data_IF_966789564646
#
_entry.id   IF_966789564646
#
_cell.length_a   1.000
_cell.length_b   1.000
_cell.length_c   1.000
_cell.angle_alpha   90.00
_cell.angle_beta   90.00
_cell.angle_gamma   90.00
#
_symmetry.space_group_name_H-M   'P 1'
#
loop_
_entity.id
_entity.type
_entity.pdbx_description
1 polymer ?
#
# COMPACT_ATOMS: atom_id res chain seq x y z
N UNK A 1 11.86 1.28 -5.90
CA UNK A 1 11.18 0.94 -4.17
C UNK A 1 12.47 0.15 -3.50
N UNK A 2 12.86 0.36 -2.26
CA UNK A 2 14.03 -0.57 -1.95
C UNK A 2 12.75 -1.36 0.09
N UNK A 3 12.92 -2.65 -0.48
CA UNK A 3 12.44 -3.43 0.33
C UNK A 3 13.80 -4.16 1.31
N UNK A 4 13.82 -3.23 2.33
CA UNK A 4 15.19 -4.11 3.45
C UNK A 4 13.92 -4.15 4.73
N UNK A 5 14.02 -5.45 5.21
CA UNK A 5 13.30 -5.78 6.23
C UNK A 5 13.39 -5.23 7.64
N UNK A 6 12.94 -4.73 8.20
CA UNK A 6 12.67 -3.34 9.10
C UNK A 6 12.29 -2.21 8.84
N UNK A 7 12.58 -1.44 7.45
CA UNK A 7 12.15 -0.51 6.69
C UNK A 7 10.70 -0.19 7.57
N UNK A 8 10.26 1.27 7.39
CA UNK A 8 9.24 1.64 7.56
C UNK A 8 8.56 2.57 6.53
N UNK A 9 7.51 2.08 5.72
CA UNK A 9 7.03 3.11 4.46
C UNK A 9 5.70 3.16 4.71
N UNK A 10 5.65 4.78 3.99
CA UNK A 10 4.55 5.10 4.13
C UNK A 10 3.90 4.16 2.82
N UNK A 11 2.40 3.92 3.26
CA UNK A 11 1.90 2.99 2.08
C UNK A 11 0.30 3.65 2.03
N UNK A 12 -0.08 4.06 0.28
CA UNK A 12 -1.79 4.31 0.30
C UNK A 12 -2.50 3.16 -0.40
N UNK A 13 -3.72 2.65 0.34
CA UNK A 13 -4.66 1.66 0.38
C UNK A 13 -5.75 2.45 0.47
N UNK A 14 -6.78 1.75 -0.51
CA UNK A 14 -7.44 2.46 -0.99
C UNK A 14 -8.88 1.58 0.41
N UNK A 15 -9.94 2.37 0.36
CA UNK A 15 -11.21 1.51 1.24
C UNK A 15 -11.76 0.73 0.34
N UNK A 16 -11.72 0.89 -0.71
CA UNK A 16 -12.30 -0.44 -1.39
C UNK A 16 -11.35 -2.03 -1.71
N UNK A 17 -9.97 -1.21 -1.53
CA UNK A 17 -9.01 -2.92 -1.06
C UNK A 17 -9.62 -3.42 -0.01
N UNK A 18 -9.29 -2.42 1.13
CA UNK A 18 -10.23 -2.83 2.68
C UNK A 18 -11.22 -3.57 2.58
N UNK A 19 -12.50 -3.31 1.91
CA UNK A 19 -13.99 -4.01 1.60
C UNK A 19 -13.91 -5.18 0.52
N UNK A 20 -13.42 -4.65 -0.57
CA UNK A 20 -14.15 -5.90 -1.58
C UNK A 20 -13.10 -7.18 -1.00
N UNK A 21 -11.68 -7.56 -0.32
CA UNK A 21 -10.51 -8.01 -0.71
C UNK A 21 -9.88 -8.62 0.41
N UNK A 22 -10.19 -8.61 1.88
CA UNK A 22 -9.64 -8.85 3.07
C UNK A 22 -10.33 -8.97 4.15
N UNK A 23 -9.45 -8.98 5.40
CA UNK A 23 -9.72 -8.53 6.85
C UNK A 23 -9.61 -7.05 7.14
N UNK A 24 -9.97 -6.35 7.36
CA UNK A 24 -9.55 -5.12 7.19
C UNK A 24 -8.01 -4.78 8.34
N UNK A 25 -6.74 -4.64 7.90
CA UNK A 25 -5.48 -4.37 8.59
C UNK A 25 -5.54 -3.40 9.62
N UNK A 26 -6.04 -3.70 10.78
CA UNK A 26 -5.90 -3.01 11.68
C UNK A 26 -4.40 -2.68 12.61
N UNK A 27 -4.44 -1.57 13.00
CA UNK A 27 -3.20 -0.60 13.76
C UNK A 27 -2.60 -1.86 15.06
N UNK A 28 -1.17 -2.16 14.55
CA UNK A 28 -0.56 -2.95 15.04
C UNK A 28 -0.50 -4.56 14.83
N UNK A 29 -1.50 -4.95 13.89
CA UNK A 29 -1.65 -6.47 13.33
C UNK A 29 -0.51 -6.14 12.38
N UNK A 30 -0.08 -7.97 12.23
CA UNK A 30 0.12 -8.24 10.98
C UNK A 30 -0.25 -9.03 9.47
N UNK A 31 0.39 -8.84 8.42
CA UNK A 31 -0.63 -9.82 7.32
C UNK A 31 0.44 -9.38 6.15
N UNK A 32 -0.11 -10.60 5.37
CA UNK A 32 0.29 -9.72 3.88
C UNK A 32 -0.27 -9.33 3.17
N UNK A 33 0.61 -8.63 2.43
CA UNK A 33 0.29 -7.70 1.66
C UNK A 33 0.84 -7.84 0.16
N UNK A 34 0.30 -7.04 -0.94
CA UNK A 34 1.23 -6.67 -1.86
C UNK A 34 1.44 -4.98 -2.21
N UNK A 35 2.59 -4.95 -2.65
CA UNK A 35 3.38 -3.52 -2.63
C UNK A 35 4.18 -3.32 -4.18
N UNK A 36 3.29 -2.07 -4.47
CA UNK A 36 3.88 -1.91 -5.93
C UNK A 36 4.64 -0.18 -5.13
N UNK A 37 5.50 0.51 -6.50
CA UNK A 37 5.81 1.64 -6.28
C UNK A 37 4.86 2.73 -6.28
N UNK A 38 4.64 3.86 -5.65
CA UNK A 38 3.58 4.69 -5.87
C UNK A 38 3.67 5.69 -7.30
N UNK A 39 2.51 4.55 -7.74
CA UNK A 39 1.90 5.50 -8.96
C UNK A 39 1.59 6.76 -9.25
N UNK A 40 1.49 7.58 -10.25
CA UNK A 40 0.99 8.89 -10.67
C UNK A 40 -0.11 8.90 -9.68
N UNK A 41 -0.98 8.41 -10.05
CA UNK A 41 -2.08 8.34 -9.62
C UNK A 41 -2.66 8.64 -7.95
N UNK A 42 -1.57 7.79 -7.70
CA UNK A 42 -1.44 7.97 -6.29
C UNK A 42 -1.10 8.84 -5.97
N UNK A 43 0.20 9.46 -6.21
CA UNK A 43 0.89 10.65 -5.79
C UNK A 43 0.34 12.39 -6.32
N UNK A 44 -0.43 12.18 -7.07
CA UNK A 44 -1.85 13.09 -7.53
C UNK A 44 -2.99 13.02 -6.68
N UNK A 45 -3.36 12.64 -5.73
CA UNK A 45 -4.37 12.45 -4.54
C UNK A 45 -3.72 13.84 -3.73
N UNK A 46 -2.55 13.95 -3.11
CA UNK A 46 -2.02 14.82 -2.47
C UNK A 46 -2.20 14.71 -1.27
N UNK A 47 -1.44 13.40 -0.62
CA UNK A 47 -1.69 12.72 0.67
C UNK A 47 -0.21 12.78 1.32
N UNK A 48 0.78 14.10 1.01
CA UNK A 48 2.21 13.83 1.30
C UNK A 48 2.57 13.18 0.93
N UNK A 49 4.19 12.37 1.66
CA UNK A 49 5.44 11.69 0.84
C UNK A 49 4.27 9.87 0.90
N UNK A 50 4.01 9.43 -0.11
CA UNK A 50 3.51 8.15 -0.31
C UNK A 50 4.78 7.56 -0.76
N UNK A 51 5.82 6.11 -0.45
CA UNK A 51 6.30 5.48 -1.04
C UNK A 51 5.98 4.31 -1.95
N UNK A 52 4.63 3.84 -1.61
CA UNK A 52 4.30 2.68 -2.14
C UNK A 52 2.59 3.02 -2.44
N UNK A 53 1.93 2.03 -2.81
CA UNK A 53 0.80 1.66 -3.08
C UNK A 53 0.67 0.19 -2.29
N UNK A 54 -0.63 -0.42 -1.81
CA UNK A 54 -1.04 -1.47 -1.52
C UNK A 54 -1.76 -1.97 -1.85
N UNK A 55 -1.99 -3.46 -2.17
CA UNK A 55 -3.16 -4.25 -2.58
C UNK A 55 -3.06 -5.06 -1.38
N UNK A 56 -4.51 -6.25 -1.30
CA UNK A 56 -4.79 -7.04 -1.14
C UNK A 56 -4.81 -8.33 -1.45
N UNK A 57 -4.91 -7.89 -3.06
CA UNK A 57 -4.80 -9.00 -4.06
C UNK A 57 -3.70 -8.84 -5.01
N UNK A 58 -2.95 -9.93 -5.10
CA UNK A 58 -1.69 -10.06 -6.14
C UNK A 58 -2.52 -9.08 -7.43
N UNK A 59 -1.59 -8.21 -7.77
CA UNK A 59 -1.73 -7.56 -9.59
C UNK A 59 -0.65 -7.95 -10.47
N UNK A 60 -1.57 -7.80 -11.69
CA UNK A 60 -1.15 -8.43 -12.57
C UNK A 60 -0.42 -7.26 -13.58
N UNK A 61 0.65 -7.08 -13.01
CA UNK A 61 1.68 -5.93 -14.00
C UNK A 61 1.52 -5.69 -15.01
N UNK A 62 1.65 -4.60 -15.65
CA UNK A 62 1.63 -4.41 -17.42
C UNK A 62 3.33 -4.61 -17.36
N UNK A 63 3.96 -5.17 -18.77
CA UNK A 63 5.58 -5.56 -18.30
C UNK A 63 6.31 -4.98 -18.62
N UNK A 64 6.26 -3.12 -18.18
CA UNK A 64 7.23 -2.01 -17.99
C UNK A 64 7.09 -1.34 -16.63
N UNK A 65 6.04 -2.04 -15.65
CA UNK A 65 5.98 -1.66 -14.77
C UNK A 65 6.77 -2.51 -13.44
N UNK A 66 7.77 -1.75 -12.65
CA UNK A 66 8.62 -2.32 -11.88
C UNK A 66 7.51 -3.37 -10.73
N UNK A 67 7.90 -4.97 -10.93
CA UNK A 67 6.76 -5.74 -10.01
C UNK A 67 7.04 -5.52 -9.02
N UNK A 68 5.40 -5.54 -8.35
CA UNK A 68 4.99 -5.86 -6.93
C UNK A 68 5.85 -6.64 -6.01
N UNK A 69 6.12 -6.34 -4.88
CA UNK A 69 6.65 -7.28 -4.16
C UNK A 69 5.42 -8.02 -2.86
N UNK A 70 5.22 -9.24 -2.91
CA UNK A 70 4.41 -9.73 -1.68
C UNK A 70 5.24 -9.38 -0.31
N UNK A 71 4.80 -8.74 0.67
CA UNK A 71 5.21 -8.93 1.97
C UNK A 71 4.34 -8.94 3.28
N UNK A 72 5.41 -9.36 4.12
CA UNK A 72 4.69 -9.80 5.65
C UNK A 72 4.77 -8.36 5.95
N UNK A 73 3.53 -6.88 5.80
CA UNK A 73 3.68 -5.83 6.57
C UNK A 73 3.13 -6.06 8.16
N UNK A 74 3.53 -5.11 9.02
CA UNK A 74 2.28 -4.51 10.21
C UNK A 74 2.09 -2.88 10.23
N UNK A 75 0.67 -2.64 10.21
CA UNK A 75 0.40 -1.91 10.03
C UNK A 75 0.64 -0.77 11.33
N UNK A 76 1.58 0.24 11.72
CA UNK A 76 1.94 1.27 12.10
C UNK A 76 1.26 2.44 12.90
N UNK A 77 0.37 2.50 11.92
CA UNK A 77 -0.46 3.86 12.04
C UNK A 77 -1.36 4.18 11.05
N UNK A 78 -2.63 4.37 10.84
CA UNK A 78 -3.28 5.15 9.64
C UNK A 78 -3.50 6.55 9.38
N UNK A 79 -2.94 7.52 8.91
CA UNK A 79 -3.32 8.87 8.68
C UNK A 79 -4.55 9.13 7.50
N UNK A 80 -5.99 9.14 7.98
CA UNK A 80 -7.23 9.90 7.04
C UNK A 80 -7.16 11.03 6.72
N UNK A 81 -7.31 11.06 5.09
CA UNK A 81 -7.46 11.92 4.58
C UNK A 81 -9.04 12.48 4.43
N UNK A 82 -9.66 13.69 4.66
CA UNK A 82 -10.83 13.94 3.75
C UNK A 82 -10.60 14.58 2.98
N UNK A 83 -10.92 14.86 1.99
CA UNK A 83 -11.65 15.82 0.76
C UNK A 83 -12.77 16.16 1.15
N UNK A 84 -13.00 18.11 1.35
CA UNK A 84 -13.49 19.03 0.33
C UNK A 84 -14.43 18.58 -0.97
#
# INVERSE_FOLDING_TARGET
>A
MDLTVGRRLRAYLTDWEQDCCGSPLRVGEGGEVTLGPATEWVRGRGLGPVDAYVTMHDVDVDDDAAPPHRVRARLLRVQEVRFD
#
